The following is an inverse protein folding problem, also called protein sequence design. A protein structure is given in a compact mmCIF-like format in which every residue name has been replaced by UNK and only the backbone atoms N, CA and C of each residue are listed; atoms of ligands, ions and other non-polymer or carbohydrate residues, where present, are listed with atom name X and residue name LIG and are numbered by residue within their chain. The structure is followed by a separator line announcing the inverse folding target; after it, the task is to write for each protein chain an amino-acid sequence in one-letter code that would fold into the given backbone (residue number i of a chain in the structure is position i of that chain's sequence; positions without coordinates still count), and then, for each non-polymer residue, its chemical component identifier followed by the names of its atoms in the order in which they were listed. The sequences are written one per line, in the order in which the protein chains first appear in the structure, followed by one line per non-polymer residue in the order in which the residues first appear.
data_IF_640184403841
#
_entry.id   IF_640184403841
#
_cell.length_a   1.000
_cell.length_b   1.000
_cell.length_c   1.000
_cell.angle_alpha   90.00
_cell.angle_beta   90.00
_cell.angle_gamma   90.00
#
_symmetry.space_group_name_H-M   'P 1'
#
loop_
_entity.id
_entity.type
_entity.pdbx_description
1 polymer ?
#
# COMPACT_ATOMS: atom_id res chain seq x y z
N UNK A 1 -7.02 -5.63 -23.57
CA UNK A 1 -8.11 -4.47 -22.78
C UNK A 1 -8.70 -3.33 -23.28
N UNK A 2 -8.03 -2.15 -23.75
CA UNK A 2 -8.12 -1.34 -24.57
C UNK A 2 -9.14 -1.72 -26.08
N UNK A 3 -8.73 -2.75 -26.64
CA UNK A 3 -9.46 -2.86 -28.06
C UNK A 3 -10.62 -3.72 -27.54
N UNK A 4 -10.95 -3.91 -26.15
CA UNK A 4 -12.15 -4.37 -25.77
C UNK A 4 -12.98 -3.50 -24.99
N UNK A 5 -12.75 -2.15 -25.24
CA UNK A 5 -13.33 -1.00 -24.52
C UNK A 5 -13.43 -1.10 -22.90
N UNK A 6 -12.17 -1.76 -21.93
CA UNK A 6 -12.50 -2.17 -21.31
C UNK A 6 -11.93 -0.57 -20.59
N UNK A 7 -12.53 -0.08 -19.55
CA UNK A 7 -12.51 1.22 -19.11
C UNK A 7 -11.40 1.52 -17.96
N UNK A 8 -11.07 0.91 -17.29
CA UNK A 8 -10.14 0.25 -15.90
C UNK A 8 -9.71 -1.23 -16.02
N UNK A 9 -8.44 -1.28 -14.96
CA UNK A 9 -7.76 -2.37 -14.92
C UNK A 9 -6.70 -2.41 -13.75
N UNK A 10 -7.43 -3.17 -12.35
CA UNK A 10 -6.95 -3.08 -11.03
C UNK A 10 -6.19 -4.28 -11.29
N UNK A 11 -4.94 -4.26 -10.55
CA UNK A 11 -3.84 -5.73 -10.29
C UNK A 11 -2.82 -4.98 -8.99
N UNK A 12 -2.67 -6.22 -8.66
CA UNK A 12 -1.46 -6.47 -7.67
C UNK A 12 -0.18 -5.80 -8.35
N UNK A 13 0.19 -6.51 -9.44
CA UNK A 13 1.77 -5.76 -9.70
C UNK A 13 1.25 -5.90 -11.26
N UNK A 14 2.67 -4.65 -11.56
CA UNK A 14 2.67 -4.74 -13.17
C UNK A 14 4.25 -4.36 -13.80
N UNK A 15 4.58 -5.18 -15.13
CA UNK A 15 5.66 -4.91 -15.63
C UNK A 15 6.30 -3.64 -15.64
N UNK A 16 7.12 -2.49 -15.21
CA UNK A 16 7.60 -1.65 -15.91
C UNK A 16 7.91 -1.26 -16.88
N UNK A 17 8.70 -2.43 -17.21
CA UNK A 17 9.09 -2.68 -18.77
C UNK A 17 8.08 -2.51 -19.78
N UNK A 18 6.71 -3.53 -19.30
CA UNK A 18 5.40 -3.42 -20.05
C UNK A 18 4.81 -2.01 -20.31
N UNK A 19 4.72 -1.54 -19.22
CA UNK A 19 4.54 -0.11 -18.94
C UNK A 19 4.66 0.53 -19.66
N UNK A 20 6.05 0.91 -19.50
CA UNK A 20 6.81 1.72 -20.69
C UNK A 20 6.92 1.39 -22.28
N UNK A 21 6.66 0.07 -22.77
CA UNK A 21 5.81 -0.39 -23.63
C UNK A 21 4.67 0.01 -24.17
N UNK A 22 4.01 0.11 -23.47
CA UNK A 22 2.39 0.99 -23.61
C UNK A 22 2.55 2.32 -23.65
N UNK A 23 3.35 2.94 -22.61
CA UNK A 23 3.41 4.90 -22.92
C UNK A 23 4.15 5.00 -24.30
N UNK A 24 4.96 4.44 -24.25
CA UNK A 24 5.93 4.84 -25.51
C UNK A 24 7.46 5.91 -24.66
N UNK A 25 7.24 5.98 -23.63
CA UNK A 25 7.84 6.81 -22.74
C UNK A 25 8.06 6.00 -21.33
N UNK A 26 9.24 6.56 -20.47
CA UNK A 26 9.12 6.29 -19.01
C UNK A 26 7.90 7.24 -18.30
N UNK A 27 7.40 6.49 -16.88
CA UNK A 27 6.43 7.08 -16.79
C UNK A 27 6.95 8.00 -15.63
N UNK A 28 6.69 9.22 -15.61
CA UNK A 28 6.60 10.80 -14.66
C UNK A 28 6.69 9.96 -12.78
N UNK A 29 7.81 10.01 -12.36
CA UNK A 29 7.89 9.77 -10.90
C UNK A 29 6.62 10.55 -10.07
N UNK A 30 6.39 11.92 -10.31
CA UNK A 30 6.01 12.70 -9.23
C UNK A 30 3.84 13.09 -9.50
N UNK A 31 3.52 12.88 -10.90
CA UNK A 31 2.08 13.14 -11.28
C UNK A 31 1.88 11.81 -12.31
N UNK A 32 0.49 11.29 -12.39
CA UNK A 32 -0.04 10.40 -13.53
C UNK A 32 -1.32 10.56 -13.57
N UNK A 33 -2.29 10.10 -14.54
CA UNK A 33 -3.42 10.16 -14.60
C UNK A 33 -4.12 10.65 -15.85
N UNK A 34 -2.56 11.87 -16.47
CA UNK A 34 -3.18 12.56 -17.92
C UNK A 34 -3.18 11.85 -19.13
N UNK A 35 -2.54 10.60 -19.00
CA UNK A 35 -2.09 10.09 -20.06
C UNK A 35 -3.35 9.20 -21.01
N UNK A 36 -3.14 9.22 -22.68
CA UNK A 36 -4.52 9.15 -23.22
C UNK A 36 -4.27 7.69 -23.62
N UNK A 37 -4.39 7.01 -22.91
CA UNK A 37 -4.10 5.32 -23.33
C UNK A 37 -5.54 4.42 -23.41
N UNK A 38 -6.70 5.67 -23.41
CA UNK A 38 -8.25 5.39 -23.37
C UNK A 38 -8.64 3.89 -22.35
N UNK A 39 -7.49 4.01 -21.04
CA UNK A 39 -7.96 3.16 -19.93
C UNK A 39 -7.26 3.29 -18.83
N UNK A 40 -7.59 3.26 -17.77
CA UNK A 40 -7.12 3.60 -16.34
C UNK A 40 -6.27 2.16 -15.86
N UNK A 41 -5.29 2.48 -15.39
CA UNK A 41 -4.52 1.23 -14.53
C UNK A 41 -3.72 1.72 -13.45
N UNK A 42 -4.38 1.13 -12.54
CA UNK A 42 -4.35 0.72 -10.77
C UNK A 42 -3.40 -0.49 -9.89
N UNK A 43 -2.46 0.04 -9.86
CA UNK A 43 -1.21 -1.46 -9.08
C UNK A 43 -1.25 -1.07 -7.64
N UNK A 44 -1.43 -1.98 -7.38
CA UNK A 44 -1.82 -1.98 -5.77
C UNK A 44 -0.64 -2.28 -4.96
N UNK A 45 0.10 -3.22 -5.23
CA UNK A 45 1.40 -3.48 -4.48
C UNK A 45 2.72 -3.27 -5.35
N UNK A 46 2.75 -2.51 -6.45
CA UNK A 46 3.72 -1.89 -7.03
C UNK A 46 4.47 -2.73 -8.39
N UNK A 47 5.03 -2.66 -8.96
CA UNK A 47 6.31 -3.28 -9.77
C UNK A 47 6.69 -4.68 -9.70
N UNK A 48 6.47 -5.14 -10.35
CA UNK A 48 6.68 -6.85 -10.94
C UNK A 48 5.43 -7.62 -10.85
N UNK A 49 5.97 -8.79 -10.85
CA UNK A 49 4.78 -9.80 -10.53
C UNK A 49 4.67 -10.10 -9.11
N UNK A 50 3.49 -9.14 -8.76
CA UNK A 50 3.22 -9.37 -7.06
C UNK A 50 1.75 -9.93 -7.04
N UNK A 51 1.38 -10.79 -6.06
CA UNK A 51 -0.01 -11.08 -6.42
C UNK A 51 -0.83 -10.14 -5.39
N UNK A 52 -2.31 -9.86 -5.60
CA UNK A 52 -2.97 -8.48 -4.74
C UNK A 52 -3.06 -9.18 -3.49
N UNK A 53 -3.28 -8.33 -2.28
CA UNK A 53 -3.47 -8.93 -1.27
C UNK A 53 -5.05 -9.31 -1.80
N UNK A 54 -4.95 -10.08 -0.51
CA UNK A 54 -6.61 -11.17 -0.50
C UNK A 54 -7.63 -10.77 -0.60
N UNK A 55 -7.70 -9.70 1.03
CA UNK A 55 -8.96 -8.70 1.51
C UNK A 55 -9.09 -7.88 0.30
N UNK A 56 -7.54 -7.30 0.00
CA UNK A 56 -8.37 -5.66 -1.49
C UNK A 56 -9.02 -6.67 -2.18
N UNK A 57 -8.52 -7.72 -3.22
CA UNK A 57 -9.36 -8.63 -4.04
C UNK A 57 -11.01 -8.91 -3.84
N UNK A 58 -11.03 -9.43 -2.57
CA UNK A 58 -12.53 -9.59 -1.81
C UNK A 58 -12.90 -8.72 -1.80
N UNK A 59 -12.59 -7.38 -1.37
CA UNK A 59 -13.51 -5.64 -1.35
C UNK A 59 -13.65 -5.80 -3.08
N UNK A 60 -12.81 -6.17 -3.77
CA UNK A 60 -13.05 -5.31 -4.85
C UNK A 60 -14.07 -6.41 -6.23
N UNK A 61 -13.94 -7.65 -5.50
CA UNK A 61 -15.11 -8.37 -5.79
C UNK A 61 -16.50 -8.25 -5.55
N UNK A 62 -16.28 -7.99 -4.35
CA UNK A 62 -17.98 -7.54 -3.62
C UNK A 62 -18.48 -6.05 -4.46
N UNK A 63 -17.45 -5.76 -5.11
CA UNK A 63 -18.21 -4.66 -6.31
C UNK A 63 -18.84 -5.20 -7.41
N UNK A 64 -18.69 -6.79 -7.78
CA UNK A 64 -18.73 -7.23 -9.05
C UNK A 64 -20.41 -7.24 -9.33
N UNK A 65 -20.72 -6.52 -10.67
CA UNK A 65 -22.06 -6.19 -10.89
C UNK A 65 -22.23 -4.77 -10.59
N UNK A 66 -21.60 -4.16 -9.76
CA UNK A 66 -21.62 -2.70 -9.37
C UNK A 66 -21.34 -1.87 -10.11
N UNK A 67 -21.91 -0.71 -10.78
CA UNK A 67 -21.32 0.49 -11.11
C UNK A 67 -20.62 1.60 -10.37
N UNK A 68 -18.95 1.29 -10.56
CA UNK A 68 -18.18 2.02 -10.51
C UNK A 68 -17.49 3.42 -10.83
N UNK A 69 -16.90 4.21 -10.08
CA UNK A 69 -16.05 5.11 -10.79
C UNK A 69 -14.75 4.70 -10.77
N UNK A 70 -13.72 5.03 -11.73
CA UNK A 70 -12.16 4.75 -11.45
C UNK A 70 -11.48 6.27 -11.56
N UNK A 71 -10.88 6.40 -10.68
CA UNK A 71 -9.74 7.48 -10.93
C UNK A 71 -8.31 7.62 -10.41
N UNK A 72 -7.50 7.31 -11.69
CA UNK A 72 -5.71 6.91 -11.68
C UNK A 72 -4.51 7.75 -11.19
N UNK A 73 -5.44 9.23 -10.97
CA UNK A 73 -4.84 10.00 -10.60
C UNK A 73 -3.97 10.14 -9.81
N UNK A 74 -2.53 10.08 -9.64
CA UNK A 74 -1.52 10.16 -8.49
C UNK A 74 -0.82 11.25 -8.42
N UNK A 75 -0.48 12.24 -7.41
CA UNK A 75 0.18 13.02 -7.27
C UNK A 75 1.17 12.67 -5.77
N UNK A 76 2.31 13.09 -5.91
CA UNK A 76 3.05 12.74 -4.74
C UNK A 76 3.52 13.89 -3.62
N UNK A 77 3.93 14.95 -4.03
CA UNK A 77 3.82 16.05 -3.76
C UNK A 77 2.95 17.49 -3.22
N UNK A 78 3.06 18.50 -3.51
CA UNK A 78 2.20 19.62 -3.31
C UNK A 78 0.49 19.02 -3.93
N UNK A 79 -0.29 19.02 -2.67
CA UNK A 79 -1.32 18.53 -3.39
C UNK A 79 -2.02 16.91 -3.76
N UNK A 80 -1.51 16.23 -2.59
CA UNK A 80 -1.56 14.76 -3.21
C UNK A 80 -2.54 14.22 -3.34
N UNK A 81 -2.87 13.37 -4.38
CA UNK A 81 -3.68 12.52 -5.28
C UNK A 81 -3.38 11.40 -5.25
N UNK A 82 -4.50 10.71 -4.96
CA UNK A 82 -4.47 8.95 -5.13
C UNK A 82 -5.13 8.80 -5.33
N UNK A 83 -4.97 7.13 -6.68
CA UNK A 83 -6.25 6.39 -7.61
C UNK A 83 -6.98 5.97 -6.23
N UNK A 84 -8.25 5.95 -6.84
CA UNK A 84 -9.61 5.89 -6.19
C UNK A 84 -10.44 5.03 -7.05
N UNK A 85 -10.76 4.17 -6.65
CA UNK A 85 -12.49 3.23 -6.75
C UNK A 85 -13.53 3.35 -5.73
N UNK A 86 -14.70 4.24 -6.52
CA UNK A 86 -15.55 4.48 -5.68
C UNK A 86 -16.65 3.87 -6.11
N UNK A 87 -17.08 2.99 -5.27
CA UNK A 87 -18.62 2.26 -5.85
C UNK A 87 -19.59 2.66 -4.95
N UNK A 88 -20.86 3.11 -5.19
CA UNK A 88 -21.97 3.23 -4.46
C UNK A 88 -22.53 2.43 -3.29
N UNK A 89 -22.96 2.54 -2.44
CA UNK A 89 -23.14 1.66 -1.28
C UNK A 89 -25.49 1.68 -1.76
N UNK A 90 -25.55 0.54 -2.51
CA UNK A 90 -26.74 0.42 -2.71
C UNK A 90 -27.43 -0.04 -1.55
N UNK A 91 -27.55 0.07 -0.48
CA UNK A 91 -28.57 0.10 1.08
C UNK A 91 -27.56 1.08 2.16
N UNK A 92 -28.34 1.62 2.76
CA UNK A 92 -27.59 1.89 4.10
C UNK A 92 -27.91 0.68 5.19
N UNK A 93 -26.98 -0.04 5.02
CA UNK A 93 -26.61 -0.98 5.72
C UNK A 93 -26.43 -0.46 7.03
N UNK A 94 -27.48 -0.18 8.04
CA UNK A 94 -27.22 0.03 9.23
C UNK A 94 -26.00 -0.34 10.08
N UNK A 95 -25.21 0.86 9.96
CA UNK A 95 -23.96 0.38 11.30
C UNK A 95 -23.46 -0.67 11.49
N UNK A 96 -22.91 -1.20 10.21
CA UNK A 96 -21.80 -1.80 10.21
C UNK A 96 -20.88 -0.58 11.01
N UNK A 97 -20.73 -0.99 11.95
CA UNK A 97 -18.86 -0.68 13.10
C UNK A 97 -18.47 -0.38 12.01
N UNK A 98 -17.98 0.89 11.22
CA UNK A 98 -16.89 1.61 10.99
C UNK A 98 -16.15 1.73 12.60
N UNK A 99 -15.98 0.23 12.96
CA UNK A 99 -14.58 0.74 14.03
C UNK A 99 -13.43 1.72 12.67
N UNK A 100 -13.68 3.30 13.03
CA UNK A 100 -12.73 3.80 12.88
C UNK A 100 -11.83 3.29 13.57
N UNK A 101 -10.77 2.32 12.39
CA UNK A 101 -9.62 2.12 12.41
C UNK A 101 -9.18 3.22 12.70
N UNK A 102 -9.13 3.77 13.97
CA UNK A 102 -8.06 5.01 14.46
C UNK A 102 -6.92 4.29 14.39
N UNK A 103 -6.34 4.99 12.89
CA UNK A 103 -5.00 5.08 12.84
C UNK A 103 -4.48 6.30 13.66
N UNK A 104 -5.32 6.53 14.47
CA UNK A 104 -4.81 7.57 15.69
C UNK A 104 -4.12 7.00 16.74
N UNK A 105 -4.31 5.43 16.88
CA UNK A 105 -3.16 4.53 17.62
C UNK A 105 -2.25 4.31 17.16
N UNK A 106 -1.06 5.20 17.11
CA UNK A 106 0.35 4.88 16.72
C UNK A 106 0.51 3.42 16.99
N UNK A 107 2.12 2.94 16.48
CA UNK A 107 2.18 1.43 16.55
C UNK A 107 2.54 1.17 18.29
N UNK A 108 1.68 0.06 18.44
CA UNK A 108 1.73 -0.48 19.76
C UNK A 108 3.14 -2.09 19.94
N UNK A 109 3.17 -2.11 21.20
CA UNK A 109 3.81 -3.79 21.71
C UNK A 109 2.65 -4.94 20.86
N UNK A 110 3.43 -5.75 20.48
CA UNK A 110 2.59 -6.65 20.18
C UNK A 110 1.77 -6.47 18.78
N UNK A 111 1.90 -5.28 18.25
CA UNK A 111 1.46 -5.22 16.97
C UNK A 111 2.43 -6.22 15.80
N UNK A 112 1.81 -6.68 14.43
CA UNK A 112 2.37 -7.66 13.82
C UNK A 112 3.08 -6.67 12.08
N UNK A 113 3.95 -6.23 12.22
CA UNK A 113 4.89 -5.68 11.59
C UNK A 113 5.37 -6.25 10.29
N UNK A 114 5.85 -5.75 9.04
CA UNK A 114 6.29 -6.22 7.65
C UNK A 114 7.40 -5.05 7.69
N UNK A 115 8.88 -5.56 7.42
CA UNK A 115 10.02 -4.95 7.61
C UNK A 115 10.21 -4.48 5.92
N UNK A 116 10.05 -2.85 5.62
CA UNK A 116 10.08 -2.50 4.09
C UNK A 116 11.30 -1.85 3.82
N UNK A 117 12.54 -2.22 4.83
CA UNK A 117 13.83 -1.64 3.91
C UNK A 117 14.66 -3.24 4.68
N UNK A 118 15.80 -2.87 3.56
CA UNK A 118 16.96 -4.08 4.41
C UNK A 118 17.82 -3.56 5.32
N UNK A 119 18.61 -4.55 6.13
CA UNK A 119 18.60 -6.19 5.36
C UNK A 119 17.42 -7.00 5.25
N UNK A 120 16.65 -7.18 6.41
CA UNK A 120 15.23 -7.49 6.74
C UNK A 120 14.17 -7.65 5.52
N UNK A 121 14.52 -6.38 4.50
CA UNK A 121 13.01 -6.27 3.73
C UNK A 121 11.93 -7.37 3.46
N UNK A 122 10.83 -7.30 3.65
CA UNK A 122 9.70 -8.53 3.19
C UNK A 122 9.51 -9.36 4.95
N UNK A 123 10.72 -9.85 5.85
CA UNK A 123 10.42 -10.15 6.95
C UNK A 123 8.85 -9.64 7.60
N UNK A 124 8.50 -10.60 8.20
CA UNK A 124 7.56 -10.20 9.10
C UNK A 124 7.90 -10.89 10.82
N UNK A 125 7.11 -9.75 11.55
CA UNK A 125 7.28 -10.07 13.22
C UNK A 125 6.62 -9.23 13.99
N UNK A 126 6.77 -9.64 15.82
CA UNK A 126 5.75 -9.11 16.34
C UNK A 126 6.46 -7.77 16.89
N UNK A 127 6.19 -6.70 17.06
CA UNK A 127 6.73 -5.88 18.11
C UNK A 127 6.73 -6.19 19.42
N UNK A 128 8.09 -6.69 19.62
CA UNK A 128 8.01 -6.72 20.99
C UNK A 128 8.31 -5.37 22.47
N UNK A 129 9.01 -4.52 21.92
CA UNK A 129 9.21 -3.16 22.55
C UNK A 129 9.15 -2.06 21.51
N UNK A 130 8.75 -0.94 22.22
CA UNK A 130 8.78 0.47 21.38
C UNK A 130 9.96 1.38 22.91
N UNK A 131 10.98 1.24 22.83
CA UNK A 131 11.88 2.39 23.07
C UNK A 131 11.51 3.49 23.19
N UNK A 132 11.52 4.48 24.32
CA UNK A 132 11.11 5.86 24.06
C UNK A 132 12.31 7.02 23.59
N UNK A 133 13.28 6.27 23.52
CA UNK A 133 14.39 7.38 23.50
C UNK A 133 14.86 6.84 22.32
N UNK A 134 15.58 7.94 21.85
CA UNK A 134 15.77 8.16 20.35
C UNK A 134 17.38 7.02 20.28
N UNK A 135 17.56 6.77 19.54
CA UNK A 135 19.07 5.77 19.61
C UNK A 135 19.84 6.43 18.54
N UNK A 136 20.82 6.65 18.34
CA UNK A 136 22.10 6.46 17.16
C UNK A 136 22.18 5.73 16.43
N UNK A 137 21.65 6.19 14.91
CA UNK A 137 21.90 5.58 13.93
C UNK A 137 23.98 5.24 13.59
N UNK A 138 24.34 4.23 12.75
CA UNK A 138 25.46 4.62 12.22
C UNK A 138 25.95 5.98 11.36
N UNK A 139 24.62 6.42 10.92
CA UNK A 139 24.78 7.93 10.38
C UNK A 139 24.52 8.97 10.84
N UNK A 140 24.86 8.92 12.59
CA UNK A 140 24.77 9.94 13.79
C UNK A 140 23.23 9.89 13.79
N UNK A 141 22.18 9.99 12.60
CA UNK A 141 20.88 10.37 13.28
C UNK A 141 20.28 9.36 14.22
N UNK A 142 19.65 10.56 15.43
CA UNK A 142 19.32 10.16 16.27
C UNK A 142 17.65 9.74 16.22
N UNK A 143 17.27 8.33 16.33
CA UNK A 143 15.73 8.22 15.12
C UNK A 143 14.74 7.16 16.76
N UNK A 144 13.32 7.07 16.23
CA UNK A 144 12.70 5.99 17.02
C UNK A 144 12.69 4.60 16.39
N UNK A 145 13.43 3.88 17.52
CA UNK A 145 13.69 2.39 17.23
C UNK A 145 12.04 1.80 17.72
N UNK A 146 12.00 0.51 17.73
CA UNK A 146 11.12 -0.52 17.75
C UNK A 146 12.48 -1.73 17.54
N UNK A 147 11.38 -2.91 18.51
CA UNK A 147 12.49 -4.53 19.14
C UNK A 147 11.06 -5.34 18.76
N UNK A 148 11.51 -6.12 17.40
CA UNK A 148 10.66 -7.23 16.62
C UNK A 148 11.40 -8.30 16.48
N UNK A 149 10.62 -9.57 17.11
CA UNK A 149 10.52 -10.49 16.82
C UNK A 149 10.42 -11.61 15.82
N UNK A 150 11.11 -11.90 14.73
CA UNK A 150 10.48 -12.44 13.84
C UNK A 150 10.49 -14.21 14.21
N UNK A 151 10.14 -14.47 14.94
CA UNK A 151 9.86 -15.50 15.30
C UNK A 151 10.95 -17.10 15.54
N UNK A 152 11.97 -16.53 15.26
CA UNK A 152 13.63 -17.48 15.57
C UNK A 152 13.82 -17.23 17.09
N UNK A 153 13.23 -16.46 18.24
CA UNK A 153 13.72 -16.05 19.07
C UNK A 153 14.77 -15.43 19.52
N UNK A 154 15.24 -14.35 18.75
CA UNK A 154 16.11 -13.49 18.30
C UNK A 154 15.08 -12.41 18.25
N UNK A 155 15.54 -11.17 19.18
CA UNK A 155 15.09 -10.20 19.04
C UNK A 155 15.89 -8.83 18.15
N UNK A 156 14.98 -7.75 16.89
CA UNK A 156 16.18 -7.09 16.05
C UNK A 156 15.41 -5.75 16.82
N UNK A 157 16.45 -4.94 16.55
CA UNK A 157 16.29 -3.32 16.67
C UNK A 157 16.08 -2.78 15.54
N UNK A 158 15.32 -2.07 15.03
CA UNK A 158 14.85 -1.81 14.00
C UNK A 158 14.26 -0.23 13.81
N UNK A 159 14.34 1.08 13.39
CA UNK A 159 14.28 1.80 13.04
C UNK A 159 12.80 2.12 12.74
N UNK A 160 11.58 2.97 13.32
CA UNK A 160 10.26 3.01 13.01
C UNK A 160 9.95 3.06 11.86
N UNK A 161 10.71 3.87 11.22
CA UNK A 161 10.92 4.35 9.43
C UNK A 161 10.85 2.93 8.73
N UNK A 162 11.84 2.15 8.90
CA UNK A 162 11.28 0.61 8.95
C UNK A 162 10.93 -0.56 8.50
N UNK A 163 9.41 -0.15 8.97
CA UNK A 163 8.39 -1.18 9.34
C UNK A 163 7.12 -0.41 8.79
N UNK A 164 6.00 -1.30 8.69
CA UNK A 164 4.89 -0.99 7.88
C UNK A 164 3.55 -1.93 8.98
N UNK A 165 2.69 -1.41 9.73
CA UNK A 165 1.89 -2.18 10.12
C UNK A 165 1.14 -3.34 9.24
N UNK A 166 0.92 -3.97 9.52
CA UNK A 166 0.00 -5.13 8.90
C UNK A 166 -1.74 -5.19 9.25
N UNK A 167 -2.31 -4.54 8.36
CA UNK A 167 -3.60 -4.42 8.86
C UNK A 167 -4.25 -5.61 8.69
N UNK A 168 -5.11 -6.28 9.60
CA UNK A 168 -5.94 -7.21 9.57
C UNK A 168 -7.25 -6.90 9.02
#
# INVERSE_FOLDING_TARGET
AIAQGVKAVVVGGFDDYDLRQLLGYDLGVAITGSEELGITLIVTEGFGSIPMAARTFDLLRSCEGRRVSVSGATQIRAGVQRPEIVAPLLEATTERDVKEDSTEGGLKTGDMVRVIRQPYFGKIGRVTALPPELMPLETEAKVRVLEVDFGNGSRTLLPRANVEMIES
#
